data_IF_352568852665
#
_entry.id   IF_352568852665
#
_cell.length_a   1.000
_cell.length_b   1.000
_cell.length_c   1.000
_cell.angle_alpha   90.00
_cell.angle_beta   90.00
_cell.angle_gamma   90.00
#
_symmetry.space_group_name_H-M   'P 1'
#
loop_
_entity.id
_entity.type
_entity.pdbx_description
1 polymer ?
#
# COMPACT_ATOMS: atom_id res chain seq x y z
N UNK A 1 8.38 6.37 -63.87
CA UNK A 1 8.42 5.01 -62.58
C UNK A 1 9.46 5.80 -61.40
N UNK A 2 10.14 6.92 -61.71
CA UNK A 2 11.24 7.14 -60.93
C UNK A 2 10.57 8.49 -59.69
N UNK A 3 9.25 8.78 -60.15
CA UNK A 3 8.75 9.59 -59.09
C UNK A 3 7.92 8.84 -57.53
N UNK A 4 7.60 8.16 -58.14
CA UNK A 4 6.91 7.40 -56.73
C UNK A 4 8.06 6.40 -56.00
N UNK A 5 8.74 6.23 -56.64
CA UNK A 5 10.54 5.70 -55.44
C UNK A 5 10.80 6.68 -54.83
N UNK A 6 10.99 8.09 -55.08
CA UNK A 6 12.03 9.21 -54.30
C UNK A 6 11.00 9.48 -53.59
N UNK A 7 9.20 9.59 -53.53
CA UNK A 7 8.31 9.90 -52.68
C UNK A 7 8.64 8.26 -51.05
N UNK A 8 8.20 7.64 -51.71
CA UNK A 8 8.81 6.23 -50.68
C UNK A 8 10.04 6.59 -50.11
N UNK A 9 11.02 6.54 -50.50
CA UNK A 9 12.00 7.15 -49.84
C UNK A 9 12.07 8.35 -48.73
N UNK A 10 12.03 9.42 -49.39
CA UNK A 10 11.77 10.43 -48.31
C UNK A 10 10.53 10.39 -47.12
N UNK A 11 9.29 9.23 -47.27
CA UNK A 11 8.79 9.17 -46.30
C UNK A 11 8.94 8.26 -45.19
N UNK A 12 9.75 7.32 -46.08
CA UNK A 12 11.33 6.10 -44.53
C UNK A 12 11.96 6.90 -44.14
N UNK A 13 12.58 7.98 -44.79
CA UNK A 13 13.63 8.39 -43.92
C UNK A 13 12.81 9.64 -43.20
N UNK A 14 12.04 10.33 -43.48
CA UNK A 14 11.14 10.95 -42.21
C UNK A 14 10.08 10.08 -40.83
N UNK A 15 9.90 8.88 -41.71
CA UNK A 15 9.45 7.99 -40.64
C UNK A 15 10.29 7.43 -39.83
N UNK A 16 11.78 7.16 -40.03
CA UNK A 16 12.89 6.91 -39.38
C UNK A 16 13.64 8.12 -38.31
N UNK A 17 13.21 9.02 -38.88
CA UNK A 17 13.81 10.60 -38.05
C UNK A 17 12.78 10.95 -36.99
N UNK A 18 11.38 10.39 -36.94
CA UNK A 18 10.49 10.79 -36.07
C UNK A 18 10.64 9.69 -35.31
N UNK A 19 10.71 8.35 -35.62
CA UNK A 19 11.00 7.12 -34.42
C UNK A 19 12.31 7.84 -33.68
N UNK A 20 13.46 7.88 -34.10
CA UNK A 20 14.54 8.29 -33.63
C UNK A 20 14.29 9.15 -32.66
N UNK A 21 13.82 10.58 -33.22
CA UNK A 21 13.62 11.79 -32.11
C UNK A 21 12.35 11.46 -30.76
N UNK A 22 11.61 10.52 -31.30
CA UNK A 22 10.55 9.40 -29.90
C UNK A 22 11.56 8.72 -29.16
N UNK A 23 12.41 8.24 -29.64
CA UNK A 23 13.34 6.85 -28.41
C UNK A 23 14.07 7.77 -28.09
N UNK A 24 14.81 8.82 -28.59
CA UNK A 24 15.55 10.06 -27.91
C UNK A 24 14.71 10.74 -26.37
N UNK A 25 13.38 11.41 -27.09
CA UNK A 25 12.52 12.19 -26.01
C UNK A 25 12.06 10.76 -25.22
N UNK A 26 11.51 9.60 -25.45
CA UNK A 26 11.48 8.53 -24.16
C UNK A 26 12.51 8.46 -23.06
N UNK A 27 13.86 8.25 -23.86
CA UNK A 27 15.25 8.16 -23.08
C UNK A 27 15.53 9.38 -22.16
N UNK A 28 15.30 10.50 -22.46
CA UNK A 28 14.47 11.49 -22.07
C UNK A 28 13.95 11.93 -20.22
N UNK A 29 12.77 11.16 -20.63
CA UNK A 29 12.05 10.96 -19.91
C UNK A 29 12.27 10.00 -18.85
N UNK A 30 12.99 9.06 -19.38
CA UNK A 30 13.27 7.89 -17.88
C UNK A 30 14.34 8.21 -17.10
N UNK A 31 15.43 9.36 -17.93
CA UNK A 31 16.16 9.91 -17.03
C UNK A 31 15.35 10.98 -16.01
N UNK A 32 14.89 11.97 -16.59
CA UNK A 32 13.90 12.43 -15.72
C UNK A 32 13.53 12.23 -14.12
N UNK A 33 12.82 10.85 -14.59
CA UNK A 33 11.92 10.21 -13.91
C UNK A 33 12.70 9.61 -12.55
N UNK A 34 14.09 9.12 -12.81
CA UNK A 34 15.01 8.10 -12.12
C UNK A 34 15.91 9.42 -11.13
N UNK A 35 16.39 10.90 -11.76
CA UNK A 35 16.73 11.48 -11.12
C UNK A 35 15.81 12.13 -9.90
N UNK A 36 14.40 12.49 -9.99
CA UNK A 36 13.41 12.34 -9.40
C UNK A 36 13.52 11.30 -7.96
N UNK A 37 13.24 9.98 -9.11
CA UNK A 37 12.66 8.86 -7.63
C UNK A 37 14.58 9.11 -6.88
N UNK A 38 15.48 9.32 -7.31
CA UNK A 38 16.78 9.60 -6.66
C UNK A 38 16.55 11.17 -5.43
N UNK A 39 16.55 11.75 -5.59
CA UNK A 39 16.61 13.04 -4.94
C UNK A 39 15.36 12.49 -3.91
N UNK A 40 14.16 12.31 -4.25
CA UNK A 40 12.83 11.93 -2.94
C UNK A 40 13.64 11.17 -2.25
N UNK A 41 14.23 10.01 -2.69
CA UNK A 41 14.85 8.98 -1.57
C UNK A 41 16.36 9.58 -1.15
N UNK A 42 16.98 10.38 -1.22
CA UNK A 42 17.93 11.07 -0.82
C UNK A 42 16.98 12.19 0.63
N UNK A 43 16.32 13.01 -0.28
CA UNK A 43 15.64 13.70 1.12
C UNK A 43 14.78 13.25 2.32
N UNK A 44 13.97 11.52 1.98
CA UNK A 44 13.75 11.24 3.07
C UNK A 44 14.52 10.13 3.48
N UNK A 45 15.51 9.96 3.46
CA UNK A 45 17.09 9.25 4.13
C UNK A 45 17.98 10.03 5.20
N UNK A 46 17.71 11.65 4.51
CA UNK A 46 18.33 12.73 5.69
C UNK A 46 17.45 13.19 6.95
N UNK A 47 16.15 13.15 6.17
CA UNK A 47 15.06 13.46 7.33
C UNK A 47 14.99 12.28 8.42
N UNK A 48 14.79 10.84 8.09
CA UNK A 48 15.03 9.65 8.72
C UNK A 48 16.14 9.97 9.53
N UNK A 49 17.48 10.44 9.19
CA UNK A 49 18.52 10.26 10.21
C UNK A 49 18.66 11.84 11.25
N UNK A 50 17.93 12.82 10.73
CA UNK A 50 17.85 13.51 11.83
C UNK A 50 16.61 13.23 12.54
N UNK A 51 16.01 13.15 12.45
CA UNK A 51 14.37 12.57 13.14
C UNK A 51 15.16 11.13 14.54
N UNK A 52 16.34 10.60 13.97
CA UNK A 52 16.93 8.99 14.80
C UNK A 52 17.71 10.35 15.37
N UNK A 53 18.75 11.14 15.14
CA UNK A 53 19.63 11.78 16.05
C UNK A 53 18.69 12.64 17.02
N UNK A 54 17.61 13.29 16.67
CA UNK A 54 16.95 13.67 17.57
C UNK A 54 16.07 13.21 18.60
N UNK A 55 16.07 11.85 18.25
CA UNK A 55 15.07 10.88 18.88
C UNK A 55 16.14 10.55 20.07
N UNK A 56 17.64 10.65 19.77
CA UNK A 56 18.65 9.92 20.58
C UNK A 56 18.90 11.24 21.51
N UNK A 57 19.17 11.99 21.29
CA UNK A 57 19.04 13.34 22.13
C UNK A 57 17.71 13.65 23.15
N UNK A 58 16.67 12.84 22.69
CA UNK A 58 15.50 12.64 23.49
C UNK A 58 15.59 12.05 24.85
N UNK A 59 16.33 10.96 24.58
CA UNK A 59 16.34 9.53 25.47
C UNK A 59 15.23 8.74 24.89
N UNK A 60 14.79 8.98 24.14
CA UNK A 60 13.42 8.41 24.11
C UNK A 60 13.58 7.08 23.38
N UNK A 61 13.08 5.61 23.94
CA UNK A 61 12.88 4.51 23.68
C UNK A 61 12.28 4.04 22.08
N UNK A 62 12.47 3.18 20.87
CA UNK A 62 11.49 3.03 20.19
C UNK A 62 10.43 2.31 20.43
N UNK A 63 9.22 2.69 20.35
CA UNK A 63 7.76 2.17 20.56
C UNK A 63 7.80 0.72 19.79
N UNK A 64 7.15 -0.24 20.22
CA UNK A 64 6.63 -1.09 19.00
C UNK A 64 5.02 -0.71 18.50
N UNK A 65 5.05 -1.01 17.70
CA UNK A 65 3.72 -1.09 16.85
C UNK A 65 2.78 -1.80 17.59
N UNK A 66 3.03 -2.66 18.30
CA UNK A 66 1.95 -3.17 19.22
C UNK A 66 1.87 -2.62 20.24
N UNK A 67 2.65 -1.80 20.89
CA UNK A 67 2.51 -0.84 21.65
C UNK A 67 1.04 0.54 21.31
N UNK A 68 1.70 0.90 20.54
CA UNK A 68 0.95 2.02 20.05
C UNK A 68 -0.05 1.01 19.55
N UNK A 69 -0.76 0.27 19.01
CA UNK A 69 -2.00 -0.45 18.89
C UNK A 69 -2.33 -0.62 20.01
N UNK A 70 -1.73 -0.76 21.32
CA UNK A 70 -2.24 -1.47 23.24
C UNK A 70 -2.84 0.10 23.32
N UNK A 71 -2.25 1.10 22.88
CA UNK A 71 -2.62 2.58 23.10
C UNK A 71 -4.30 2.90 22.12
N UNK A 72 -4.57 1.95 21.49
CA UNK A 72 -6.02 2.40 20.30
C UNK A 72 -6.97 1.30 21.13
N UNK A 73 -6.92 1.21 22.26
CA UNK A 73 -7.92 0.07 23.17
C UNK A 73 -9.14 0.74 23.17
N UNK A 74 -9.92 2.01 23.43
CA UNK A 74 -10.95 2.31 22.99
C UNK A 74 -12.07 1.48 21.32
N UNK A 75 -10.85 1.75 20.21
CA UNK A 75 -11.64 1.37 18.92
C UNK A 75 -11.16 -0.31 18.76
N UNK A 76 -10.82 -1.52 19.71
CA UNK A 76 -10.56 -2.74 19.20
C UNK A 76 -11.40 -3.70 18.47
N UNK A 77 -12.81 -3.04 18.58
CA UNK A 77 -13.97 -3.88 18.10
C UNK A 77 -13.70 -3.87 16.31
N UNK A 78 -13.44 -2.72 15.92
CA UNK A 78 -13.45 -2.51 14.17
C UNK A 78 -11.87 -2.97 13.55
N UNK A 79 -10.79 -2.89 14.45
CA UNK A 79 -9.42 -3.64 14.27
C UNK A 79 -10.39 -5.48 14.48
N UNK A 80 -10.59 -5.98 15.44
CA UNK A 80 -11.17 -7.16 15.48
C UNK A 80 -12.33 -7.29 13.91
N UNK A 81 -13.18 -6.82 13.91
CA UNK A 81 -13.63 -7.03 12.52
C UNK A 81 -12.44 -7.13 11.36
N UNK A 82 -12.17 -6.18 11.27
CA UNK A 82 -11.35 -5.99 10.04
C UNK A 82 -10.55 -7.14 10.15
N UNK A 83 -9.88 -7.38 11.04
CA UNK A 83 -8.52 -8.83 10.92
C UNK A 83 -9.41 -10.16 10.95
N UNK A 84 -10.62 -10.46 11.33
CA UNK A 84 -11.32 -11.62 10.63
C UNK A 84 -11.44 -11.31 9.20
N UNK A 85 -12.01 -10.25 8.74
CA UNK A 85 -11.63 -10.10 6.88
C UNK A 85 -10.72 -10.76 6.46
N UNK A 86 -9.57 -9.63 7.10
CA UNK A 86 -7.73 -10.38 6.61
C UNK A 86 -7.96 -11.85 6.56
N UNK A 87 -8.00 -12.54 7.62
CA UNK A 87 -8.06 -13.95 7.54
C UNK A 87 -8.91 -14.83 6.00
N UNK A 88 -10.33 -14.10 6.16
CA UNK A 88 -10.76 -14.50 4.99
C UNK A 88 -10.38 -14.54 3.65
N UNK A 89 -9.84 -12.85 3.40
CA UNK A 89 -9.34 -12.50 2.44
C UNK A 89 -7.41 -13.41 1.64
N UNK A 90 -7.33 -13.89 2.58
CA UNK A 90 -6.24 -14.21 2.81
C UNK A 90 -6.33 -16.04 2.51
N UNK A 91 -7.41 -16.51 2.74
CA UNK A 91 -7.88 -18.07 2.08
C UNK A 91 -8.22 -17.88 0.37
N UNK A 92 -8.34 -16.71 0.25
CA UNK A 92 -9.03 -16.76 -0.99
C UNK A 92 -8.18 -16.95 -1.91
N UNK A 93 -6.64 -16.18 -2.39
CA UNK A 93 -5.36 -17.02 -3.23
C UNK A 93 -5.40 -18.43 -3.01
N UNK A 94 -5.26 -19.30 -2.12
CA UNK A 94 -4.86 -20.60 -2.41
C UNK A 94 -6.71 -21.67 -2.97
N UNK A 95 -7.54 -21.01 -2.34
CA UNK A 95 -8.41 -21.21 -3.01
C UNK A 95 -9.28 -20.98 -4.64
N UNK A 96 -8.45 -20.29 -4.70
CA UNK A 96 -8.41 -19.88 -6.58
C UNK A 96 -7.61 -21.02 -7.30
N UNK A 97 -6.35 -20.84 -6.29
CA UNK A 97 -5.51 -22.00 -6.96
C UNK A 97 -6.07 -23.28 -6.69
N UNK A 98 -6.52 -23.94 -6.11
CA UNK A 98 -7.54 -25.21 -6.29
C UNK A 98 -8.56 -25.26 -7.17
N UNK A 99 -9.42 -24.26 -7.20
CA UNK A 99 -10.27 -24.05 -8.44
C UNK A 99 -10.12 -24.22 -9.68
N UNK A 100 -8.95 -23.36 -9.91
CA UNK A 100 -8.63 -23.33 -10.86
C UNK A 100 -7.90 -24.45 -11.33
N UNK A 101 -7.27 -25.44 -11.03
CA UNK A 101 -6.84 -26.58 -11.08
C UNK A 101 -7.86 -27.15 -11.41
N UNK A 102 -9.33 -27.28 -11.03
CA UNK A 102 -10.14 -28.47 -11.05
C UNK A 102 -10.63 -27.61 -12.68
N UNK A 103 -10.80 -26.91 -12.56
CA UNK A 103 -10.98 -26.25 -14.43
C UNK A 103 -9.94 -26.94 -15.31
N UNK A 104 -9.05 -26.89 -14.77
CA UNK A 104 -8.02 -27.51 -15.64
C UNK A 104 -8.23 -28.97 -15.82
N UNK A 105 -8.36 -29.72 -14.98
CA UNK A 105 -8.76 -31.31 -14.66
C UNK A 105 -10.22 -31.68 -15.59
N UNK A 106 -10.99 -30.36 -15.61
CA UNK A 106 -12.26 -30.34 -16.36
C UNK A 106 -11.79 -30.89 -17.67
N UNK A 107 -11.42 -30.64 -17.91
CA UNK A 107 -11.12 -30.28 -19.74
C UNK A 107 -10.47 -31.50 -20.38
N UNK A 108 -9.48 -32.38 -19.59
CA UNK A 108 -9.22 -34.25 -19.43
C UNK A 108 -10.58 -34.51 -20.44
N UNK A 109 -12.09 -34.31 -19.31
CA UNK A 109 -13.01 -35.31 -19.76
C UNK A 109 -13.75 -35.08 -20.24
N UNK A 110 -14.40 -34.96 -21.80
CA UNK A 110 -15.15 -34.20 -23.30
C UNK A 110 -16.30 -35.11 -22.49
N UNK A 111 -16.76 -35.98 -22.14
CA UNK A 111 -18.18 -36.63 -22.03
C UNK A 111 -18.94 -35.55 -21.18
N UNK A 112 -18.81 -34.82 -20.05
CA UNK A 112 -19.23 -33.83 -19.16
C UNK A 112 -18.70 -32.64 -19.43
N UNK A 113 -17.80 -31.99 -20.12
CA UNK A 113 -17.02 -30.64 -20.09
C UNK A 113 -18.19 -29.59 -19.72
N UNK A 114 -19.53 -29.31 -20.89
CA UNK A 114 -20.42 -28.54 -20.85
C UNK A 114 -20.34 -28.71 -19.31
N UNK A 115 -21.32 -29.89 -18.69
CA UNK A 115 -22.07 -29.71 -17.21
C UNK A 115 -20.92 -28.76 -16.50
N UNK A 116 -19.97 -29.56 -16.12
CA UNK A 116 -18.76 -29.51 -15.49
C UNK A 116 -18.17 -27.56 -15.65
N UNK A 117 -17.80 -27.17 -16.70
CA UNK A 117 -17.23 -26.23 -17.01
C UNK A 117 -18.62 -25.03 -16.66
N UNK A 118 -19.65 -25.11 -16.36
CA UNK A 118 -20.43 -24.10 -16.49
C UNK A 118 -20.73 -24.33 -14.45
N UNK A 119 -20.61 -25.10 -13.68
CA UNK A 119 -20.41 -24.92 -12.87
C UNK A 119 -19.36 -24.63 -11.71
N UNK A 120 -17.99 -24.95 -12.54
CA UNK A 120 -17.02 -24.39 -11.40
C UNK A 120 -16.91 -22.95 -12.35
N UNK A 121 -17.06 -22.35 -13.60
CA UNK A 121 -17.52 -20.90 -13.81
C UNK A 121 -18.15 -19.99 -12.89
N UNK A 122 -19.83 -20.71 -12.65
CA UNK A 122 -20.33 -20.26 -10.89
C UNK A 122 -19.43 -19.97 -10.10
N UNK A 123 -18.18 -21.12 -9.61
CA UNK A 123 -17.88 -20.99 -8.57
C UNK A 123 -16.63 -20.05 -8.50
N UNK A 124 -16.54 -19.44 -9.54
CA UNK A 124 -15.58 -18.14 -9.76
C UNK A 124 -16.07 -17.21 -9.31
N UNK A 125 -17.47 -17.01 -10.50
CA UNK A 125 -18.56 -15.65 -9.58
C UNK A 125 -18.65 -15.81 -8.34
N UNK A 126 -19.06 -17.09 -7.43
CA UNK A 126 -19.06 -17.03 -6.12
C UNK A 126 -18.08 -16.12 -5.42
N UNK A 127 -16.80 -17.00 -5.74
CA UNK A 127 -15.49 -16.28 -5.00
C UNK A 127 -15.09 -14.95 -5.44
N UNK A 128 -15.41 -14.70 -6.49
CA UNK A 128 -14.96 -13.38 -6.71
C UNK A 128 -16.28 -12.24 -6.29
N UNK A 129 -17.57 -12.59 -5.72
CA UNK A 129 -18.32 -12.28 -5.05
C UNK A 129 -17.62 -12.04 -3.11
N UNK A 130 -16.99 -13.17 -2.60
CA UNK A 130 -16.89 -13.09 -1.53
C UNK A 130 -15.38 -12.21 -1.34
N UNK A 131 -14.79 -12.18 -2.54
CA UNK A 131 -13.12 -11.63 -2.24
C UNK A 131 -13.75 -10.09 -2.04
N UNK A 132 -14.60 -9.76 -3.18
CA UNK A 132 -14.94 -8.37 -3.23
C UNK A 132 -15.94 -7.85 -2.00
N UNK A 133 -16.25 -8.15 -1.08
CA UNK A 133 -17.26 -8.46 0.05
C UNK A 133 -16.43 -7.91 0.71
N UNK A 134 -15.83 -9.29 0.88
CA UNK A 134 -14.38 -9.30 2.34
C UNK A 134 -13.72 -8.23 2.41
N UNK A 135 -13.19 -7.47 0.68
CA UNK A 135 -12.15 -7.03 0.88
C UNK A 135 -12.64 -5.12 1.25
N UNK A 136 -13.69 -4.97 0.90
CA UNK A 136 -14.92 -3.75 1.01
C UNK A 136 -14.82 -3.63 2.37
N UNK A 137 -15.44 -4.39 3.19
CA UNK A 137 -15.33 -4.42 4.58
C UNK A 137 -14.16 -4.50 5.01
N UNK A 138 -13.36 -4.83 5.11
CA UNK A 138 -11.38 -5.11 5.09
C UNK A 138 -11.17 -2.96 5.30
N UNK A 139 -11.52 -2.82 4.03
CA UNK A 139 -11.38 -1.38 3.86
C UNK A 139 -11.44 -0.42 4.39
N UNK A 140 -13.15 -0.74 4.79
CA UNK A 140 -14.23 0.36 5.06
C UNK A 140 -13.31 0.11 6.97
N UNK A 141 -13.49 -0.80 7.80
CA UNK A 141 -13.34 -1.04 9.30
C UNK A 141 -12.07 -1.00 9.01
N UNK A 142 -10.96 -1.20 8.53
CA UNK A 142 -9.61 -0.90 8.73
C UNK A 142 -9.36 0.70 8.47
N UNK A 143 -10.25 1.50 7.77
CA UNK A 143 -10.41 2.88 7.82
C UNK A 143 -10.68 3.62 8.66
N UNK A 144 -11.97 3.43 9.20
CA UNK A 144 -12.30 3.87 9.88
C UNK A 144 -11.89 3.87 11.57
N UNK A 145 -11.09 2.38 11.89
CA UNK A 145 -10.57 2.57 13.12
C UNK A 145 -8.87 3.42 12.76
N UNK A 146 -8.95 3.95 11.57
CA UNK A 146 -7.74 4.44 11.99
C UNK A 146 -7.74 6.04 11.63
N UNK A 147 -9.12 6.38 11.12
CA UNK A 147 -9.59 7.67 11.08
C UNK A 147 -9.85 8.03 12.78
N UNK A 148 -10.36 7.14 13.57
CA UNK A 148 -10.70 7.48 15.33
C UNK A 148 -9.96 7.59 15.81
N UNK A 149 -8.44 6.55 15.46
CA UNK A 149 -7.29 6.40 16.52
C UNK A 149 -6.56 7.85 16.23
N UNK A 150 -6.45 8.37 14.55
CA UNK A 150 -5.63 9.21 14.67
C UNK A 150 -6.30 10.53 15.37
N UNK A 151 -7.67 10.89 14.99
CA UNK A 151 -8.10 11.69 15.80
C UNK A 151 -8.42 12.06 17.48
N UNK A 152 -8.10 10.53 18.34
CA UNK A 152 -7.92 10.37 19.44
C UNK A 152 -7.07 11.21 19.70
N UNK A 153 -5.62 10.65 18.87
CA UNK A 153 -3.93 10.73 18.92
C UNK A 153 -4.22 12.10 18.92
N UNK A 154 -4.45 12.86 18.04
CA UNK A 154 -4.02 14.61 17.64
C UNK A 154 -4.82 15.01 18.86
N UNK A 155 -6.05 14.60 19.41
CA UNK A 155 -6.65 15.64 20.24
C UNK A 155 -5.94 15.34 21.48
N UNK A 156 -5.27 14.29 22.33
CA UNK A 156 -4.70 13.76 22.96
C UNK A 156 -3.14 14.26 23.17
N UNK A 157 -2.23 14.68 22.10
CA UNK A 157 -1.23 14.80 21.59
C UNK A 157 -1.31 16.87 22.07
N UNK A 158 -2.46 17.14 21.44
CA UNK A 158 -2.45 18.35 20.85
C UNK A 158 -2.60 19.35 22.27
N UNK A 159 -3.61 18.51 23.83
CA UNK A 159 -3.97 18.89 24.79
C UNK A 159 -2.88 18.59 25.29
N UNK A 160 -1.78 17.76 25.48
CA UNK A 160 -0.41 17.78 26.00
C UNK A 160 0.43 18.39 26.03
N UNK A 161 0.53 19.17 24.54
CA UNK A 161 1.51 19.97 24.35
C UNK A 161 1.28 21.79 25.14
N UNK A 162 -0.24 21.62 24.85
CA UNK A 162 -0.74 22.78 26.10
C UNK A 162 -0.95 22.90 27.32
N UNK A 163 -0.89 22.01 27.98
CA UNK A 163 -0.23 22.03 29.44
C UNK A 163 0.83 21.47 29.96
N UNK A 164 2.22 21.78 29.03
CA UNK A 164 3.69 21.73 29.48
C UNK A 164 4.01 22.98 29.74
N UNK A 165 5.23 23.52 30.56
CA UNK A 165 5.50 24.55 31.11
C UNK A 165 6.59 24.95 30.08
N UNK A 166 6.08 26.43 30.38
CA UNK A 166 6.93 27.49 29.60
C UNK A 166 8.15 27.42 29.20
N UNK A 167 8.99 26.79 29.99
CA UNK A 167 10.28 26.18 30.01
C UNK A 167 10.93 24.89 29.02
N UNK A 168 9.44 24.43 28.89
CA UNK A 168 9.92 23.23 27.61
C UNK A 168 9.80 24.41 26.07
N UNK A 169 9.14 25.18 25.95
CA UNK A 169 9.41 25.83 25.10
C UNK A 169 10.42 26.48 24.66
N UNK A 170 11.22 26.75 25.37
CA UNK A 170 12.72 28.05 25.30
C UNK A 170 13.53 26.51 24.71
N UNK A 171 13.38 25.07 24.72
CA UNK A 171 14.58 24.40 24.36
C UNK A 171 14.31 24.59 22.57
N UNK A 172 15.43 24.45 22.15
CA UNK A 172 15.57 24.44 20.64
C UNK A 172 15.28 23.09 20.26
N UNK A 173 15.11 22.23 20.56
CA UNK A 173 14.31 21.02 20.09
C UNK A 173 12.92 20.67 20.39
N UNK A 174 12.36 21.77 21.14
CA UNK A 174 10.50 21.96 21.73
C UNK A 174 10.39 23.17 20.57
N UNK A 175 10.71 23.86 19.43
CA UNK A 175 10.35 25.23 19.21
C UNK A 175 9.06 24.86 18.59
N UNK A 176 8.22 25.73 18.45
CA UNK A 176 6.50 25.72 18.26
C UNK A 176 6.44 25.65 16.49
N UNK A 177 7.49 26.02 15.66
CA UNK A 177 7.28 25.25 14.36
C UNK A 177 7.88 23.83 14.12
N UNK A 178 8.67 23.00 14.62
CA UNK A 178 9.54 21.90 14.89
C UNK A 178 7.88 20.70 15.72
N UNK A 179 6.91 21.46 16.69
CA UNK A 179 6.67 20.68 17.51
C UNK A 179 5.29 20.41 16.17
N UNK A 180 4.74 21.64 15.77
CA UNK A 180 3.69 21.68 14.93
C UNK A 180 3.89 20.75 13.75
N UNK A 181 5.30 20.67 13.32
CA UNK A 181 5.89 19.86 12.19
C UNK A 181 5.64 18.47 12.61
N UNK A 182 6.02 18.24 13.53
CA UNK A 182 6.02 16.35 14.36
C UNK A 182 4.57 16.28 14.66
N UNK A 183 3.55 17.04 14.73
CA UNK A 183 2.13 16.49 15.05
C UNK A 183 1.36 16.48 13.61
N UNK A 184 1.58 17.51 12.51
CA UNK A 184 1.44 17.03 11.60
C UNK A 184 2.10 16.08 10.78
N UNK A 185 3.48 15.48 10.88
CA UNK A 185 3.56 14.57 10.19
C UNK A 185 3.65 12.89 10.86
N UNK A 186 3.81 13.08 12.10
CA UNK A 186 3.95 11.96 12.85
C UNK A 186 2.70 11.06 12.92
N UNK A 187 1.71 11.92 13.15
CA UNK A 187 0.31 11.09 13.39
C UNK A 187 0.08 10.76 12.20
N UNK A 188 -0.06 11.16 10.59
CA UNK A 188 -0.75 10.31 9.67
C UNK A 188 0.56 9.14 9.62
N UNK A 189 1.81 9.89 9.55
CA UNK A 189 2.49 8.42 9.50
C UNK A 189 2.13 7.04 10.25
N UNK A 190 2.02 7.35 11.32
CA UNK A 190 1.77 6.41 11.85
C UNK A 190 0.38 5.29 11.70
N UNK A 191 -0.78 6.72 11.39
CA UNK A 191 -1.96 6.18 10.56
C UNK A 191 -1.89 5.44 9.39
N UNK A 192 -0.68 5.39 8.62
CA UNK A 192 -0.52 4.97 7.11
C UNK A 192 0.20 3.44 7.41
N UNK A 193 0.44 3.21 9.23
CA UNK A 193 1.43 2.17 9.32
C UNK A 193 0.39 1.15 9.85
N UNK A 194 -0.68 1.69 10.24
CA UNK A 194 -1.94 0.88 11.10
C UNK A 194 -3.28 0.55 9.91
N UNK A 195 -3.14 1.17 8.86
CA UNK A 195 -4.15 1.13 7.93
C UNK A 195 -4.82 -0.18 6.88
N UNK A 196 -5.09 -0.22 5.62
CA UNK A 196 -5.22 -1.31 4.90
C UNK A 196 -4.22 -1.80 4.64
N UNK A 197 -2.26 -1.23 4.96
CA UNK A 197 -1.31 -1.64 5.08
C UNK A 197 -1.21 -2.69 5.29
N UNK A 198 -1.30 -2.84 6.95
CA UNK A 198 -0.95 -3.28 8.32
C UNK A 198 -1.70 -4.87 7.86
N UNK A 199 -2.98 -4.37 6.97
CA UNK A 199 -3.79 -5.29 6.66
C UNK A 199 -3.13 -6.78 5.56
N UNK A 200 -3.07 -5.95 4.69
CA UNK A 200 -2.77 -6.16 3.67
C UNK A 200 -0.82 -6.94 3.78
N UNK A 201 -0.22 -6.68 4.53
CA UNK A 201 0.49 -7.81 4.76
C UNK A 201 0.59 -8.97 5.86
N UNK A 202 -0.79 -9.19 6.64
CA UNK A 202 -1.10 -9.86 7.58
C UNK A 202 -1.71 -10.45 6.35
N UNK A 203 -2.64 -10.33 5.53
CA UNK A 203 -3.28 -11.13 4.67
C UNK A 203 -2.76 -11.68 3.36
N UNK A 204 -1.34 -10.91 3.48
CA UNK A 204 -0.12 -11.80 2.54
C UNK A 204 1.01 -13.16 3.27
N UNK A 205 0.66 -12.82 4.11
CA UNK A 205 1.45 -13.94 5.34
C UNK A 205 0.58 -15.53 5.67
N UNK A 206 -0.90 -14.96 5.60
CA UNK A 206 -1.26 -15.60 5.84
C UNK A 206 -2.29 -16.84 4.67
N UNK A 207 -1.95 -15.95 3.44
CA UNK A 207 -2.52 -16.42 2.16
C UNK A 207 -0.77 -17.37 1.95
N UNK A 208 0.12 -17.12 2.01
CA UNK A 208 1.74 -17.57 1.67
C UNK A 208 1.73 -19.18 3.09
N UNK A 209 1.34 -18.65 4.12
CA UNK A 209 1.75 -19.73 5.15
C UNK A 209 0.38 -21.02 4.53
N UNK A 210 -1.02 -20.43 4.40
CA UNK A 210 -2.18 -21.55 3.79
C UNK A 210 -1.66 -21.89 2.51
N UNK A 211 -1.04 -21.31 1.72
CA UNK A 211 -0.99 -21.45 0.21
C UNK A 211 0.53 -22.19 0.08
N UNK A 212 1.19 -22.65 1.40
CA UNK A 212 2.40 -23.74 1.95
C UNK A 212 1.62 -25.49 2.15
N UNK A 213 0.79 -24.65 3.34
CA UNK A 213 -0.09 -26.18 3.82
C UNK A 213 -0.74 -27.33 2.83
N UNK A 214 -1.39 -26.20 1.64
CA UNK A 214 -1.83 -27.15 1.05
C UNK A 214 -1.23 -27.83 -0.75
#
# INVERSE_FOLDING_TARGET
MNQKRASLISREISVQTANDVQLRMRAATIMTLDEQQTDDSKEKKDDITRLRNELKAEGVKKTNLFEILTYAKPHWKAIMVGLTACVIGGLVYPTYSVVFMQVITSFANTATLLSTGHFWALMFLVLAGIQGSTMFMQTFFMGYGAENLTMDLRSKLFSNILSQDMGYFDSPLHACGKICTRLATDVPNLRSSIDFRLSTVIMTLISMIAGIVL
#
